data_IF_211671585358
#
_entry.id   IF_211671585358
#
_cell.length_a   1.000
_cell.length_b   1.000
_cell.length_c   1.000
_cell.angle_alpha   90.00
_cell.angle_beta   90.00
_cell.angle_gamma   90.00
#
_symmetry.space_group_name_H-M   'P 1'
#
loop_
_entity.id
_entity.type
_entity.pdbx_description
1 polymer ?
#
# COMPACT_ATOMS: atom_id res chain seq x y z
N UNK A 1 -52.84 -30.09 -34.95
CA UNK A 1 -52.40 -28.91 -34.52
C UNK A 1 -51.92 -28.84 -33.35
N UNK A 2 -50.26 -29.00 -33.50
CA UNK A 2 -50.10 -28.95 -32.17
C UNK A 2 -48.06 -28.50 -32.44
N UNK A 3 -47.78 -27.30 -32.34
CA UNK A 3 -46.05 -26.75 -32.90
C UNK A 3 -45.37 -27.40 -31.70
N UNK A 4 -44.29 -28.24 -31.98
CA UNK A 4 -43.33 -28.19 -31.17
C UNK A 4 -42.51 -27.26 -31.08
N UNK A 5 -42.54 -26.37 -29.70
CA UNK A 5 -41.91 -24.82 -29.53
C UNK A 5 -40.62 -25.53 -29.44
N UNK A 6 -39.30 -24.87 -30.20
CA UNK A 6 -38.17 -24.78 -29.93
C UNK A 6 -37.45 -24.31 -28.99
N UNK A 7 -36.40 -24.98 -28.43
CA UNK A 7 -35.40 -24.63 -26.82
C UNK A 7 -35.10 -23.25 -27.39
N UNK A 8 -35.48 -22.18 -26.15
CA UNK A 8 -34.99 -20.91 -26.55
C UNK A 8 -33.25 -21.11 -26.21
N UNK A 9 -32.81 -20.49 -26.89
CA UNK A 9 -31.41 -20.57 -26.42
C UNK A 9 -31.21 -19.37 -25.42
N UNK A 10 -30.54 -20.32 -24.12
CA UNK A 10 -30.27 -19.78 -23.12
C UNK A 10 -29.28 -18.19 -23.90
N UNK A 11 -29.27 -17.13 -22.90
CA UNK A 11 -28.61 -15.62 -23.18
C UNK A 11 -27.47 -16.12 -22.60
N UNK A 12 -26.60 -15.84 -22.85
CA UNK A 12 -24.86 -16.05 -22.57
C UNK A 12 -24.88 -15.41 -21.31
N UNK A 13 -24.37 -16.19 -19.96
CA UNK A 13 -24.49 -15.67 -18.89
C UNK A 13 -22.91 -14.17 -19.37
N UNK A 14 -23.69 -13.06 -18.64
CA UNK A 14 -23.18 -11.24 -18.78
C UNK A 14 -21.45 -12.01 -18.52
N UNK A 15 -20.52 -11.56 -19.23
CA UNK A 15 -19.34 -11.58 -18.95
C UNK A 15 -19.00 -11.27 -17.11
N UNK A 16 -18.31 -11.75 -16.29
CA UNK A 16 -17.82 -11.73 -14.93
C UNK A 16 -16.94 -10.87 -15.31
N UNK A 17 -17.68 -9.76 -14.37
CA UNK A 17 -16.46 -8.87 -14.20
C UNK A 17 -15.03 -9.05 -14.28
N UNK A 18 -14.59 -7.95 -15.26
CA UNK A 18 -12.82 -8.69 -15.59
C UNK A 18 -12.18 -8.10 -14.24
N UNK A 19 -11.73 -9.37 -13.54
CA UNK A 19 -10.47 -9.50 -12.46
C UNK A 19 -9.93 -8.17 -12.23
N UNK A 20 -10.46 -7.88 -10.89
CA UNK A 20 -9.57 -6.50 -10.53
C UNK A 20 -7.47 -7.08 -10.51
N UNK A 21 -7.26 -6.23 -11.57
CA UNK A 21 -5.67 -6.09 -11.39
C UNK A 21 -5.15 -6.59 -10.04
N UNK A 22 -4.44 -7.58 -9.70
CA UNK A 22 -3.75 -7.96 -8.38
C UNK A 22 -2.43 -7.32 -8.53
N UNK A 23 -1.55 -6.45 -7.28
CA UNK A 23 -0.57 -6.04 -7.22
C UNK A 23 0.28 -6.75 -6.31
N UNK A 24 1.67 -7.52 -6.55
CA UNK A 24 2.48 -8.31 -5.50
C UNK A 24 3.70 -7.36 -5.33
N UNK A 25 4.26 -7.11 -4.13
CA UNK A 25 5.39 -6.20 -3.89
C UNK A 25 6.41 -7.27 -3.19
N UNK A 26 7.09 -7.31 -3.55
CA UNK A 26 8.58 -7.95 -3.09
C UNK A 26 9.63 -7.08 -2.38
N UNK A 27 9.89 -6.77 -1.16
CA UNK A 27 10.58 -6.74 -0.80
C UNK A 27 12.46 -6.90 -0.73
N UNK A 28 13.29 -6.52 -1.45
CA UNK A 28 14.84 -7.02 -2.15
C UNK A 28 15.39 -6.82 -1.16
N UNK A 29 15.19 -6.25 0.19
CA UNK A 29 16.18 -6.04 1.26
C UNK A 29 15.17 -5.93 2.54
N UNK A 30 16.11 -6.25 3.62
CA UNK A 30 15.87 -6.24 4.37
C UNK A 30 15.39 -4.63 5.01
N UNK A 31 15.56 -3.53 4.82
CA UNK A 31 14.97 -2.60 4.64
C UNK A 31 13.49 -2.59 4.58
N UNK A 32 13.02 -2.77 3.31
CA UNK A 32 12.39 -2.60 2.68
C UNK A 32 11.28 -3.36 3.27
N UNK A 33 11.93 -4.68 3.52
CA UNK A 33 10.87 -5.87 4.23
C UNK A 33 10.56 -4.87 5.91
N UNK A 34 11.31 -4.50 6.30
CA UNK A 34 10.58 -4.02 7.40
C UNK A 34 9.97 -2.41 7.49
N UNK A 35 9.92 -1.96 6.38
CA UNK A 35 9.02 -0.39 5.84
C UNK A 35 8.12 -1.26 5.36
N UNK A 36 7.63 -2.11 4.54
CA UNK A 36 6.57 -2.94 4.00
C UNK A 36 5.78 -3.26 5.37
N UNK A 37 6.37 -3.99 6.18
CA UNK A 37 5.67 -4.41 7.36
C UNK A 37 5.57 -3.83 8.33
N UNK A 38 5.71 -2.45 8.26
CA UNK A 38 5.16 -1.21 9.24
C UNK A 38 4.05 -0.64 8.51
N UNK A 39 3.88 -0.48 7.00
CA UNK A 39 3.07 0.45 6.68
C UNK A 39 1.58 -0.88 7.06
N UNK A 40 2.34 -2.06 6.48
CA UNK A 40 0.94 -2.97 7.14
C UNK A 40 0.54 -3.06 7.82
N UNK A 41 1.10 -3.42 9.37
CA UNK A 41 0.79 -3.18 10.52
C UNK A 41 0.44 -1.81 10.76
N UNK A 42 0.74 -0.85 10.26
CA UNK A 42 0.24 0.62 11.25
C UNK A 42 -1.33 0.60 10.39
N UNK A 43 -1.43 0.36 8.75
CA UNK A 43 -2.84 0.41 8.55
C UNK A 43 -4.04 -0.62 8.71
N UNK A 44 -3.54 -1.77 9.62
CA UNK A 44 -4.10 -2.79 10.52
C UNK A 44 -4.26 -2.12 11.65
N UNK A 45 -3.88 -1.79 12.28
CA UNK A 45 -4.22 -1.09 13.43
C UNK A 45 -5.04 0.42 12.97
N UNK A 46 -4.96 1.28 12.39
CA UNK A 46 -6.05 2.14 12.17
C UNK A 46 -7.23 1.76 11.21
N UNK A 47 -7.35 0.41 10.59
CA UNK A 47 -8.68 -0.66 10.30
C UNK A 47 -9.57 -0.76 11.52
N UNK A 48 -8.60 -1.20 12.29
CA UNK A 48 -9.58 -1.93 13.59
C UNK A 48 -9.66 -0.58 14.79
N UNK A 49 -9.03 0.02 14.56
CA UNK A 49 -9.22 1.36 15.69
C UNK A 49 -10.82 2.13 15.34
N UNK A 50 -10.68 2.08 14.25
CA UNK A 50 -12.41 2.57 13.31
C UNK A 50 -13.35 1.41 14.04
N UNK A 51 -13.02 0.37 14.26
CA UNK A 51 -14.07 -0.67 14.23
C UNK A 51 -14.68 -0.38 15.87
N UNK A 52 -15.83 -0.27 16.38
CA UNK A 52 -15.84 -0.22 18.03
C UNK A 52 -16.30 -1.00 18.43
N UNK A 53 -15.24 -2.65 18.21
CA UNK A 53 -15.66 -3.63 19.41
C UNK A 53 -14.65 -4.58 20.14
N UNK A 54 -15.00 -5.25 20.78
CA UNK A 54 -13.77 -6.00 21.87
C UNK A 54 -12.88 -6.53 20.60
N UNK A 55 -12.94 -7.09 19.69
CA UNK A 55 -11.92 -7.38 18.70
C UNK A 55 -11.69 -6.62 17.87
N UNK A 56 -12.17 -5.58 17.71
CA UNK A 56 -11.42 -4.44 16.97
C UNK A 56 -10.28 -3.61 17.86
N UNK A 57 -10.78 -3.65 18.99
CA UNK A 57 -9.70 -2.85 19.81
C UNK A 57 -8.77 -4.03 20.06
N UNK A 58 -8.62 -5.62 20.33
CA UNK A 58 -8.24 -6.36 20.88
C UNK A 58 -6.63 -6.69 19.27
N UNK A 59 -7.60 -6.35 18.19
CA UNK A 59 -6.74 -6.40 17.13
C UNK A 59 -5.71 -4.90 17.20
N UNK A 60 -6.30 -3.94 17.36
CA UNK A 60 -5.46 -2.75 16.81
C UNK A 60 -4.72 -3.27 18.47
N UNK A 61 -4.74 -3.68 19.28
CA UNK A 61 -3.46 -3.63 20.08
C UNK A 61 -2.35 -4.03 20.11
N UNK A 62 -2.85 -5.50 19.63
CA UNK A 62 -1.27 -6.45 18.76
C UNK A 62 -1.11 -6.09 17.47
N UNK A 63 -1.69 -4.92 16.79
CA UNK A 63 -0.77 -4.81 15.38
C UNK A 63 0.02 -3.62 16.15
N UNK A 64 -0.30 -2.41 17.22
CA UNK A 64 0.68 -1.60 17.86
C UNK A 64 2.05 -2.28 19.00
N UNK A 65 1.70 -3.46 19.02
CA UNK A 65 2.08 -4.41 19.83
C UNK A 65 3.44 -5.02 19.02
N UNK A 66 3.21 -4.94 17.68
CA UNK A 66 4.09 -5.76 16.67
C UNK A 66 4.62 -5.04 16.15
N UNK A 67 4.09 -3.67 15.97
CA UNK A 67 5.29 -2.16 15.69
C UNK A 67 6.13 -2.17 16.58
N UNK A 68 5.68 -2.11 17.61
CA UNK A 68 6.74 -2.04 18.92
C UNK A 68 8.00 -3.13 18.54
N UNK A 69 7.27 -4.54 18.42
CA UNK A 69 8.59 -5.49 18.36
C UNK A 69 8.97 -5.17 16.98
N UNK A 70 8.98 -4.63 16.04
CA UNK A 70 9.57 -4.03 14.70
C UNK A 70 10.70 -3.16 15.09
N UNK A 71 10.23 -1.98 15.65
CA UNK A 71 11.01 -0.67 15.97
C UNK A 71 11.93 -0.91 17.06
N UNK A 72 11.84 -1.83 18.01
CA UNK A 72 12.81 -2.30 18.92
C UNK A 72 13.90 -3.09 18.13
N UNK A 73 13.82 -3.82 17.37
CA UNK A 73 14.40 -4.94 16.71
C UNK A 73 16.21 -4.33 16.15
N UNK A 74 15.78 -2.67 15.62
CA UNK A 74 16.50 -2.19 15.07
C UNK A 74 16.33 -0.81 14.87
N UNK A 75 17.35 0.18 14.41
CA UNK A 75 17.34 1.95 13.98
C UNK A 75 16.57 1.93 12.90
N UNK A 76 14.94 1.72 12.66
CA UNK A 76 14.51 1.76 11.65
C UNK A 76 14.42 3.79 11.91
N UNK A 77 14.12 4.37 12.83
CA UNK A 77 14.57 5.43 12.83
C UNK A 77 15.53 6.53 11.38
N UNK A 78 17.02 5.91 12.14
CA UNK A 78 17.94 5.96 11.05
C UNK A 78 17.86 5.35 10.22
N UNK A 79 17.15 4.30 9.81
CA UNK A 79 17.04 3.44 8.32
C UNK A 79 16.01 4.46 7.53
N UNK A 80 15.06 5.38 7.65
CA UNK A 80 13.99 6.37 7.64
C UNK A 80 14.69 7.26 6.69
N UNK A 81 15.83 7.78 7.91
CA UNK A 81 16.33 8.93 7.83
C UNK A 81 17.34 8.92 6.54
N UNK A 82 17.87 8.13 6.96
CA UNK A 82 18.93 7.43 5.49
C UNK A 82 18.28 7.73 3.80
N UNK A 83 17.11 6.85 4.42
CA UNK A 83 16.35 6.58 2.83
C UNK A 83 15.79 8.13 2.35
N UNK A 84 15.32 8.81 3.69
CA UNK A 84 14.33 10.10 2.99
C UNK A 84 15.71 11.12 2.37
N UNK A 85 16.91 11.01 3.20
CA UNK A 85 18.25 11.82 2.49
C UNK A 85 18.77 11.70 1.23
N UNK A 86 18.90 10.15 1.05
CA UNK A 86 18.82 9.82 -0.55
C UNK A 86 18.01 9.82 -1.24
N UNK A 87 16.83 9.90 -1.29
CA UNK A 87 15.22 10.21 -1.67
C UNK A 87 15.46 11.94 -2.39
N UNK A 88 15.99 13.01 -1.47
CA UNK A 88 16.20 14.33 -1.08
C UNK A 88 17.00 14.46 -2.36
N UNK A 89 18.38 13.66 -2.05
CA UNK A 89 19.51 14.32 -2.92
C UNK A 89 19.39 13.57 -4.57
N UNK A 90 18.29 12.40 -4.76
CA UNK A 90 17.82 11.88 -6.35
C UNK A 90 17.22 12.72 -6.55
N UNK A 91 15.80 13.59 -5.91
CA UNK A 91 15.08 14.52 -6.36
C UNK A 91 15.86 15.34 -6.73
N UNK A 92 16.83 16.34 -6.03
CA UNK A 92 18.00 18.00 -6.25
C UNK A 92 18.41 17.61 -7.66
N UNK A 93 18.77 16.11 -8.05
CA UNK A 93 19.59 16.17 -9.27
C UNK A 93 18.16 16.24 -10.68
N UNK A 94 16.76 16.34 -10.34
CA UNK A 94 16.06 16.47 -11.40
C UNK A 94 16.29 17.77 -11.49
N UNK A 95 16.35 18.96 -10.46
CA UNK A 95 16.22 20.77 -10.58
C UNK A 95 16.96 21.02 -12.24
N UNK A 96 18.08 20.39 -12.57
CA UNK A 96 18.70 21.06 -13.96
C UNK A 96 18.29 20.49 -15.06
N UNK A 97 17.03 19.22 -15.03
CA UNK A 97 16.11 18.79 -16.22
C UNK A 97 15.47 19.27 -16.70
N UNK A 98 15.55 19.54 -18.10
CA UNK A 98 14.51 20.22 -18.70
C UNK A 98 13.42 19.25 -18.99
N UNK A 99 12.32 19.99 -18.82
CA UNK A 99 10.59 19.50 -18.43
C UNK A 99 10.65 19.06 -17.19
N UNK A 100 11.00 19.26 -16.03
CA UNK A 100 10.96 19.27 -14.96
C UNK A 100 9.67 20.43 -14.36
N UNK A 101 9.16 20.52 -13.55
CA UNK A 101 8.21 21.53 -12.79
C UNK A 101 9.56 21.93 -11.70
N UNK A 102 9.78 22.84 -11.74
CA UNK A 102 11.32 23.84 -10.46
C UNK A 102 10.59 24.03 -9.28
N UNK A 103 9.00 24.40 -9.58
CA UNK A 103 7.91 24.90 -8.28
C UNK A 103 7.45 23.75 -7.84
N UNK A 104 7.24 22.78 -8.43
CA UNK A 104 6.72 21.34 -7.71
C UNK A 104 7.72 20.45 -7.15
N UNK A 105 9.05 20.50 -7.84
CA UNK A 105 10.03 19.95 -6.89
C UNK A 105 10.75 20.36 -5.94
N UNK A 106 11.01 21.76 -5.97
CA UNK A 106 11.13 23.04 -4.93
C UNK A 106 10.05 22.47 -3.43
N UNK A 107 9.01 22.72 -3.31
CA UNK A 107 7.86 22.45 -2.48
C UNK A 107 8.35 21.20 -1.92
N UNK A 108 9.04 19.68 -2.75
CA UNK A 108 8.86 18.60 -2.38
C UNK A 108 10.09 18.65 -1.33
N UNK A 109 11.39 19.07 -2.00
CA UNK A 109 12.14 19.08 -1.17
C UNK A 109 13.08 20.44 -0.16
N UNK A 110 11.83 21.20 0.15
CA UNK A 110 12.20 22.30 0.69
C UNK A 110 11.32 22.05 2.50
N UNK A 111 10.94 21.19 2.73
CA UNK A 111 10.37 20.70 4.46
C UNK A 111 11.41 19.83 4.91
#
# INVERSE_FOLDING_TARGET
MTQSAAPEAGTPPAPAPAAEMLVFEQPLNERMRTFLRLDFLYNQALYHNEMASAWGSRAAMASLIDILAVTTRGDVRSDVLKELEGQLASLSAFNSRPGVDAQRLKNLTSN
#
